data_IF_070355771105
#
_entry.id   IF_070355771105
#
_cell.length_a   1.000
_cell.length_b   1.000
_cell.length_c   1.000
_cell.angle_alpha   90.00
_cell.angle_beta   90.00
_cell.angle_gamma   90.00
#
_symmetry.space_group_name_H-M   'P 1'
#
loop_
_entity.id
_entity.type
_entity.pdbx_description
1 polymer ?
#
# COMPACT_ATOMS: atom_id res chain seq x y z
N UNK A 1 -1.60 -14.21 -12.06
CA UNK A 1 -2.46 -13.74 -11.32
C UNK A 1 -2.09 -12.66 -10.78
N UNK A 2 -2.40 -11.24 -11.17
CA UNK A 2 -1.79 -9.72 -10.29
C UNK A 2 -2.56 -9.71 -8.51
N UNK A 3 -1.58 -10.68 -8.32
CA UNK A 3 -2.45 -10.31 -6.43
C UNK A 3 -1.45 -9.18 -6.25
N UNK A 4 -1.69 -8.06 -5.63
CA UNK A 4 -3.49 -8.19 -4.90
C UNK A 4 -4.23 -7.75 -6.25
N UNK A 5 -5.34 -7.95 -6.11
CA UNK A 5 -6.80 -7.53 -6.70
C UNK A 5 -6.88 -6.09 -6.30
N UNK A 6 -7.53 -4.97 -7.08
CA UNK A 6 -7.43 -3.52 -6.54
C UNK A 6 -8.88 -3.76 -5.91
N UNK A 7 -9.68 -4.72 -6.32
CA UNK A 7 -11.10 -4.74 -5.50
C UNK A 7 -11.23 -4.44 -4.07
N UNK A 8 -10.06 -6.05 -3.85
CA UNK A 8 -9.83 -5.88 -2.24
C UNK A 8 -9.60 -4.87 -1.57
N UNK A 9 -8.25 -4.68 -2.65
CA UNK A 9 -7.83 -2.85 -1.85
C UNK A 9 -8.64 -2.50 -1.67
N UNK A 10 -9.61 -1.65 -2.66
CA UNK A 10 -10.79 -0.75 -2.38
C UNK A 10 -11.82 -0.94 -1.70
N UNK A 11 -12.03 -2.17 -0.90
CA UNK A 11 -13.03 -2.60 0.30
C UNK A 11 -12.44 -2.17 1.68
N UNK A 12 -10.76 -2.15 1.99
CA UNK A 12 -9.90 -1.60 2.72
C UNK A 12 -10.08 -0.39 2.77
N UNK A 13 -10.46 0.86 2.20
CA UNK A 13 -10.26 2.32 1.34
C UNK A 13 -11.25 2.90 1.60
N UNK A 14 -11.49 4.65 0.98
CA UNK A 14 -12.80 4.82 0.88
C UNK A 14 -12.71 5.08 -0.62
N UNK A 15 -11.93 5.42 -1.00
CA UNK A 15 -11.52 5.69 -2.23
C UNK A 15 -9.98 5.45 -3.18
N UNK A 16 -9.85 5.50 -4.65
CA UNK A 16 -9.12 4.93 -5.22
C UNK A 16 -7.68 5.95 -4.76
N UNK A 17 -8.33 7.30 -4.78
CA UNK A 17 -6.90 8.32 -4.21
C UNK A 17 -6.65 7.93 -3.05
N UNK A 18 -7.47 7.43 -2.02
CA UNK A 18 -6.88 7.06 -0.60
C UNK A 18 -6.09 6.25 -0.26
N UNK A 19 -5.88 5.03 -1.45
CA UNK A 19 -5.18 3.73 -1.94
C UNK A 19 -4.37 4.04 -1.86
N UNK A 20 -4.02 5.51 -3.18
CA UNK A 20 -2.51 5.65 -4.17
C UNK A 20 -1.97 6.23 -2.75
N UNK A 21 -2.40 7.60 -2.42
CA UNK A 21 -1.84 8.55 -1.21
C UNK A 21 -0.95 7.58 0.17
N UNK A 22 -2.02 6.41 0.13
CA UNK A 22 -1.72 5.12 1.34
C UNK A 22 -0.43 4.46 1.16
N UNK A 23 -0.59 3.76 0.17
CA UNK A 23 0.59 3.08 -0.52
C UNK A 23 1.92 3.78 -0.73
N UNK A 24 1.94 5.35 -1.64
CA UNK A 24 2.70 6.04 -1.77
C UNK A 24 3.73 6.26 -0.43
N UNK A 25 3.22 6.85 0.68
CA UNK A 25 3.11 7.06 1.90
C UNK A 25 4.04 5.90 2.21
N UNK A 26 3.53 4.58 2.76
CA UNK A 26 3.99 3.20 2.87
C UNK A 26 5.06 2.87 2.17
N UNK A 27 5.13 2.90 1.03
CA UNK A 27 6.46 2.70 0.09
C UNK A 27 7.73 3.47 0.58
N UNK A 28 7.54 4.43 0.84
CA UNK A 28 8.22 5.92 1.48
C UNK A 28 9.09 5.67 2.77
N UNK A 29 8.46 4.79 3.62
CA UNK A 29 8.51 4.61 4.83
C UNK A 29 9.32 3.09 4.70
N UNK A 30 9.29 2.44 3.72
CA UNK A 30 9.62 1.09 3.79
C UNK A 30 11.01 1.31 2.95
N UNK A 31 11.01 1.84 2.42
CA UNK A 31 12.80 2.71 1.34
C UNK A 31 13.50 3.46 2.40
N UNK A 32 12.64 4.05 3.40
CA UNK A 32 13.45 4.87 4.33
C UNK A 32 14.10 3.99 5.77
N UNK A 33 13.58 3.05 5.74
CA UNK A 33 14.11 1.86 6.74
C UNK A 33 15.52 0.79 6.00
N UNK A 34 15.91 1.47 4.83
CA UNK A 34 17.35 0.55 4.40
C UNK A 34 17.03 -0.61 3.71
N UNK A 35 15.93 -0.63 3.04
CA UNK A 35 15.73 -1.11 1.57
C UNK A 35 16.60 -0.58 0.71
N UNK A 36 16.85 -1.78 0.09
CA UNK A 36 17.69 -1.58 -1.58
C UNK A 36 16.40 -0.36 -2.14
N UNK A 37 16.98 0.55 -2.98
CA UNK A 37 16.24 1.45 -3.79
C UNK A 37 15.49 1.59 -4.52
N UNK A 38 14.44 0.47 -4.80
CA UNK A 38 13.74 -0.85 -5.38
C UNK A 38 12.77 0.10 -4.90
N UNK A 39 12.06 0.76 -5.80
CA UNK A 39 10.73 1.56 -5.59
C UNK A 39 9.40 0.82 -5.78
N UNK A 40 9.63 -0.44 -6.93
CA UNK A 40 8.98 -1.41 -7.24
C UNK A 40 8.42 -1.93 -6.42
N UNK A 41 9.40 -2.85 -5.98
CA UNK A 41 9.31 -3.66 -4.29
C UNK A 41 8.66 -3.19 -3.26
N UNK A 42 9.16 -1.71 -3.10
CA UNK A 42 8.42 -1.07 -1.88
C UNK A 42 6.85 -0.55 -1.97
N UNK A 43 6.47 -0.32 -3.56
CA UNK A 43 5.01 -0.22 -3.76
C UNK A 43 4.44 -1.96 -3.69
N UNK A 44 4.70 -2.80 -4.09
CA UNK A 44 4.15 -4.18 -4.20
C UNK A 44 4.39 -4.87 -2.46
N UNK A 45 4.87 -4.22 -1.72
CA UNK A 45 5.10 -4.45 -0.13
C UNK A 45 4.03 -3.74 0.21
N UNK A 46 3.96 -2.24 0.15
CA UNK A 46 3.17 -1.43 0.62
C UNK A 46 1.08 -1.86 0.54
N UNK A 47 1.27 -2.48 -0.63
CA UNK A 47 -0.13 -3.03 -1.37
C UNK A 47 -0.60 -4.06 -0.22
N UNK A 48 0.30 -5.36 -0.01
CA UNK A 48 0.47 -6.61 0.89
C UNK A 48 0.39 -6.01 1.98
N UNK A 49 0.58 -4.87 2.49
CA UNK A 49 0.59 -4.33 3.95
C UNK A 49 -0.66 -4.14 4.15
N UNK A 50 -1.25 -3.57 3.07
CA UNK A 50 -2.95 -2.47 3.41
C UNK A 50 -3.82 -3.68 3.04
N UNK A 51 -3.32 -4.97 2.35
CA UNK A 51 -4.31 -5.79 1.99
C UNK A 51 -4.21 -6.60 3.36
N UNK A 52 -3.24 -6.81 4.05
CA UNK A 52 -3.10 -7.80 5.45
C UNK A 52 -3.72 -7.03 6.83
N UNK A 53 -4.21 -5.63 6.12
CA UNK A 53 -4.62 -4.78 7.32
C UNK A 53 -3.20 -4.60 8.60
N UNK A 54 -2.37 -4.65 8.32
CA UNK A 54 -0.80 -3.85 9.00
C UNK A 54 -0.86 -2.20 8.72
N UNK A 55 -1.67 -1.99 7.90
CA UNK A 55 -1.43 -0.56 7.26
C UNK A 55 -3.46 0.02 7.63
N UNK A 56 -3.70 0.71 8.50
CA UNK A 56 -4.70 1.03 8.93
C UNK A 56 -4.88 2.40 8.36
N UNK A 57 -5.86 2.72 7.25
CA UNK A 57 -6.43 4.28 6.60
C UNK A 57 -7.46 4.13 7.82
N UNK A 58 -7.59 5.61 8.11
CA UNK A 58 -8.74 6.11 9.01
C UNK A 58 -9.77 6.46 7.52
N UNK A 59 -10.77 5.99 7.72
CA UNK A 59 -12.06 6.11 7.01
C UNK A 59 -12.71 7.40 7.69
N UNK A 60 -12.76 8.54 7.13
CA UNK A 60 -13.43 9.90 7.16
C UNK A 60 -14.82 9.83 6.52
#
# INVERSE_FOLDING_TARGET
>A
MITPSLEELLKRVDSQYTLVIATAKRARQINAQGGEDNSIRAVSLALDDILSGRVQIEKK
#
